data_IF_737316662167
#
_entry.id   IF_737316662167
#
_cell.length_a   1.000
_cell.length_b   1.000
_cell.length_c   1.000
_cell.angle_alpha   90.00
_cell.angle_beta   90.00
_cell.angle_gamma   90.00
#
_symmetry.space_group_name_H-M   'P 1'
#
loop_
_entity.id
_entity.type
_entity.pdbx_description
1 polymer ?
#
# COMPACT_ATOMS: atom_id res chain seq x y z
N UNK A 1 8.98 10.14 -2.44
CA UNK A 1 8.36 10.70 -1.26
C UNK A 1 7.89 9.05 -0.43
N UNK A 2 8.13 8.75 0.85
CA UNK A 2 7.63 7.87 2.25
C UNK A 2 6.68 8.42 2.85
N UNK A 3 5.24 7.77 2.84
CA UNK A 3 4.05 8.31 3.41
C UNK A 3 4.02 7.19 4.67
N UNK A 4 3.53 7.38 5.81
CA UNK A 4 3.28 6.89 6.91
C UNK A 4 2.51 7.67 7.75
N UNK A 5 1.57 6.98 8.63
CA UNK A 5 0.20 7.85 9.56
C UNK A 5 1.28 7.41 11.50
N UNK A 6 2.25 6.59 11.11
CA UNK A 6 3.09 6.55 12.25
C UNK A 6 4.22 7.59 12.22
N UNK A 7 4.15 7.93 13.69
CA UNK A 7 5.72 8.95 13.76
C UNK A 7 6.89 8.04 13.94
N UNK A 8 6.40 6.98 14.77
CA UNK A 8 7.58 6.19 15.33
C UNK A 8 7.78 5.62 14.07
N UNK A 9 6.94 4.84 12.81
CA UNK A 9 7.43 4.33 11.88
C UNK A 9 8.53 5.26 10.89
N UNK A 10 7.79 6.31 10.65
CA UNK A 10 8.74 7.53 10.41
C UNK A 10 9.85 7.97 10.78
N UNK A 11 9.83 7.98 12.11
CA UNK A 11 11.12 8.37 12.91
C UNK A 11 12.23 6.90 11.98
N UNK A 12 11.86 6.21 12.30
CA UNK A 12 12.77 4.60 11.88
C UNK A 12 13.05 4.54 10.38
N UNK A 13 12.02 5.04 9.52
CA UNK A 13 12.23 4.98 8.09
C UNK A 13 13.37 6.22 7.91
N UNK A 14 13.25 7.67 8.90
CA UNK A 14 14.38 8.49 8.34
C UNK A 14 15.60 7.82 8.85
N UNK A 15 16.45 7.22 9.80
CA UNK A 15 17.44 6.88 10.55
C UNK A 15 18.00 5.62 9.40
N UNK A 16 16.73 4.83 8.62
CA UNK A 16 17.20 3.77 7.98
C UNK A 16 17.50 4.82 6.40
N UNK A 17 16.42 5.46 6.25
CA UNK A 17 17.72 6.50 4.66
C UNK A 17 18.91 7.14 5.08
N UNK A 18 19.02 7.52 6.35
CA UNK A 18 20.14 8.12 6.69
C UNK A 18 21.54 6.98 6.37
N UNK A 19 21.12 5.83 7.22
CA UNK A 19 22.13 4.73 7.74
C UNK A 19 22.85 4.06 5.98
N UNK A 20 22.03 4.17 5.20
CA UNK A 20 22.20 3.67 3.91
C UNK A 20 22.26 5.00 2.50
N UNK A 21 22.75 5.92 3.31
CA UNK A 21 22.86 7.27 2.47
C UNK A 21 21.94 8.03 1.73
N UNK A 22 20.70 7.82 1.45
CA UNK A 22 19.85 8.18 1.12
C UNK A 22 19.11 9.53 1.38
N UNK A 23 19.11 10.22 2.44
CA UNK A 23 18.71 11.44 2.98
C UNK A 23 18.23 12.52 2.43
N UNK A 24 18.93 12.59 1.43
CA UNK A 24 18.86 13.92 0.20
C UNK A 24 17.85 13.62 -1.04
N UNK A 25 17.48 12.16 -0.86
CA UNK A 25 16.46 11.22 -2.01
C UNK A 25 15.26 10.92 -1.76
N UNK A 26 15.08 10.96 -0.29
CA UNK A 26 13.66 10.64 0.29
C UNK A 26 12.93 11.68 1.33
N UNK A 27 11.96 12.18 0.33
CA UNK A 27 11.00 13.13 1.78
C UNK A 27 10.16 12.58 3.01
N UNK A 28 9.74 12.63 3.76
CA UNK A 28 8.84 11.59 4.48
C UNK A 28 7.56 12.85 5.04
N UNK A 29 6.24 12.17 4.87
CA UNK A 29 5.32 12.69 5.66
C UNK A 29 4.54 12.07 6.40
N UNK A 30 3.76 12.81 7.40
CA UNK A 30 2.58 11.74 8.06
C UNK A 30 1.76 12.39 7.53
N UNK A 31 0.88 11.21 6.77
CA UNK A 31 -0.49 11.23 6.56
C UNK A 31 -1.47 9.98 6.25
N UNK A 32 -2.49 10.25 6.41
CA UNK A 32 -3.71 8.58 6.18
C UNK A 32 -3.51 8.48 4.66
N UNK A 33 -2.75 7.95 4.13
CA UNK A 33 -2.42 7.59 2.11
C UNK A 33 -2.18 9.04 2.31
N UNK A 34 -3.47 9.16 1.40
CA UNK A 34 -3.15 10.92 0.70
C UNK A 34 -3.29 11.87 1.19
N UNK A 35 -4.18 11.67 1.95
CA UNK A 35 -5.27 13.18 2.99
C UNK A 35 -4.20 13.97 3.56
N UNK A 36 -2.68 13.97 3.68
CA UNK A 36 -2.02 15.42 3.73
C UNK A 36 -1.15 15.65 2.61
N UNK A 37 -0.97 14.96 1.64
CA UNK A 37 -0.56 15.18 0.10
C UNK A 37 -1.08 16.82 -0.25
N UNK A 38 -0.40 17.57 -0.92
CA UNK A 38 -0.94 18.46 -1.82
C UNK A 38 -1.87 17.86 -2.83
N UNK A 39 -2.61 18.30 -3.64
CA UNK A 39 -3.92 18.30 -4.52
C UNK A 39 -3.07 18.29 -5.74
N UNK A 40 -2.00 18.69 -5.99
CA UNK A 40 -1.56 18.68 -7.39
C UNK A 40 0.12 17.77 -7.62
N UNK A 41 0.16 17.48 -6.33
CA UNK A 41 1.07 16.27 -6.07
C UNK A 41 0.70 14.94 -7.06
N UNK A 42 1.79 14.51 -7.75
CA UNK A 42 1.87 13.54 -9.23
C UNK A 42 3.00 12.66 -8.65
N UNK A 43 3.06 11.44 -9.38
CA UNK A 43 4.10 10.69 -9.06
C UNK A 43 3.73 9.14 -10.49
N UNK A 44 5.49 9.19 -10.63
CA UNK A 44 5.52 8.09 -11.91
C UNK A 44 4.99 6.65 -11.26
N UNK A 45 5.02 6.65 -9.98
CA UNK A 45 5.11 5.23 -9.62
C UNK A 45 4.36 5.57 -8.00
N UNK A 46 3.46 4.86 -7.26
CA UNK A 46 2.89 4.11 -6.55
C UNK A 46 3.00 3.32 -5.66
N UNK A 47 4.03 2.48 -4.36
CA UNK A 47 4.08 1.56 -4.24
C UNK A 47 3.31 1.35 -2.60
N UNK A 48 2.65 0.69 -2.37
CA UNK A 48 2.10 0.14 -1.11
C UNK A 48 1.63 -1.19 -0.65
N UNK A 49 2.35 -1.28 0.46
CA UNK A 49 2.13 -2.60 1.27
C UNK A 49 0.79 -2.50 2.29
N UNK A 50 -0.07 -2.42 2.11
CA UNK A 50 -1.02 -1.65 3.29
C UNK A 50 -1.37 -3.05 3.87
N UNK A 51 -1.94 -3.00 5.16
CA UNK A 51 -3.19 -3.58 6.32
C UNK A 51 -3.83 -4.50 4.88
N UNK A 52 -4.12 -5.93 5.11
CA UNK A 52 -5.07 -6.18 4.65
C UNK A 52 -5.19 -7.97 5.21
N UNK A 53 -4.77 -8.22 6.09
CA UNK A 53 -5.65 -9.31 6.72
C UNK A 53 -6.90 -9.03 7.37
N UNK A 54 -7.65 -9.80 7.89
CA UNK A 54 -8.87 -9.85 8.56
C UNK A 54 -8.37 -10.17 10.05
N UNK A 55 -9.44 -10.18 10.69
CA UNK A 55 -8.79 -10.60 12.37
C UNK A 55 -8.25 -12.18 12.39
N UNK A 56 -9.53 -13.14 11.94
CA UNK A 56 -9.23 -14.34 11.74
C UNK A 56 -7.71 -14.59 11.23
N UNK A 57 -7.39 -14.13 10.37
CA UNK A 57 -6.39 -14.41 9.26
C UNK A 57 -4.62 -13.89 10.71
N UNK A 58 -5.49 -12.65 11.36
CA UNK A 58 -4.47 -12.85 11.98
C UNK A 58 -4.07 -13.71 13.03
N UNK A 59 -5.53 -14.19 13.59
CA UNK A 59 -5.50 -15.16 14.16
C UNK A 59 -4.56 -16.45 14.21
N UNK A 60 -4.22 -16.71 13.00
CA UNK A 60 -3.91 -17.99 12.48
C UNK A 60 -2.04 -17.72 11.90
N UNK A 61 -2.22 -16.80 12.16
CA UNK A 61 -0.85 -15.71 11.47
C UNK A 61 0.46 -16.10 12.43
N UNK A 62 1.57 -16.31 12.20
CA UNK A 62 3.06 -16.77 13.29
C UNK A 62 2.89 -15.98 13.76
N UNK A 63 3.81 -16.65 15.45
CA UNK A 63 3.73 -16.14 16.47
C UNK A 63 4.51 -14.69 16.72
N UNK A 64 5.30 -14.56 15.09
CA UNK A 64 6.32 -13.02 15.19
C UNK A 64 5.27 -12.18 14.93
N UNK A 65 4.34 -12.50 13.58
CA UNK A 65 3.45 -11.50 13.06
C UNK A 65 2.65 -11.14 14.23
N UNK A 66 1.99 -11.95 15.08
CA UNK A 66 0.35 -11.50 16.24
C UNK A 66 1.60 -10.60 17.44
N UNK A 67 2.36 -11.31 17.47
CA UNK A 67 2.82 -10.86 18.92
C UNK A 67 4.33 -9.10 18.85
N UNK A 68 4.38 -9.05 17.33
CA UNK A 68 5.28 -7.56 17.46
C UNK A 68 4.55 -6.93 16.42
N UNK A 69 4.25 -7.26 15.46
CA UNK A 69 3.43 -6.34 14.47
C UNK A 69 2.00 -5.60 15.22
N UNK A 70 2.11 -4.33 14.60
CA UNK A 70 1.06 -3.48 15.17
C UNK A 70 -0.56 -3.77 14.80
N UNK A 71 -1.46 -4.00 14.94
CA UNK A 71 -2.67 -4.55 14.44
C UNK A 71 -2.89 -3.70 13.63
N UNK A 72 -2.46 -2.03 13.62
CA UNK A 72 -3.09 -1.43 12.41
C UNK A 72 -1.95 -1.39 11.54
N UNK A 73 -1.26 -2.08 10.99
CA UNK A 73 -0.56 -2.77 10.46
C UNK A 73 -0.92 -3.81 9.86
N UNK A 74 -1.59 -4.78 9.87
CA UNK A 74 -1.82 -5.74 9.54
C UNK A 74 -3.44 -6.16 9.51
N UNK A 75 -4.42 -5.55 9.98
CA UNK A 75 -6.04 -5.61 9.94
C UNK A 75 -6.13 -4.14 9.05
N UNK A 76 -6.98 -4.80 8.08
CA UNK A 76 -8.11 -3.82 7.17
C UNK A 76 -9.61 -4.20 7.59
N UNK A 77 -10.33 -3.60 7.63
CA UNK A 77 -11.81 -3.82 7.67
C UNK A 77 -12.50 -4.37 6.08
N UNK A 78 -13.96 -4.73 5.95
CA UNK A 78 -14.45 -4.76 4.54
C UNK A 78 -13.47 -5.99 3.87
N UNK A 79 -13.74 -6.76 5.10
CA UNK A 79 -12.79 -8.39 4.36
C UNK A 79 -11.04 -7.92 3.68
N UNK A 80 -10.66 -7.27 4.89
CA UNK A 80 -9.33 -6.83 4.46
C UNK A 80 -8.61 -5.46 3.34
N UNK A 81 -9.94 -5.14 2.57
CA UNK A 81 -9.93 -4.02 1.44
C UNK A 81 -9.90 -2.63 2.04
N UNK A 82 -10.53 -2.39 3.15
CA UNK A 82 -11.16 -0.96 3.26
C UNK A 82 -9.93 -0.16 2.76
N UNK A 83 -8.52 -0.25 3.39
CA UNK A 83 -7.19 0.77 3.05
C UNK A 83 -7.10 0.19 1.36
N UNK A 84 -7.31 -1.09 0.90
CA UNK A 84 -6.37 -1.38 -0.85
C UNK A 84 -7.73 -0.25 -1.85
N UNK A 85 -8.69 -0.25 -0.88
CA UNK A 85 -9.68 0.41 -1.92
C UNK A 85 -9.56 1.93 -2.08
N UNK A 86 -9.22 2.54 -0.79
CA UNK A 86 -8.72 4.14 -0.10
C UNK A 86 -7.43 4.63 -1.47
N UNK A 87 -6.60 3.77 -1.16
CA UNK A 87 -5.22 3.74 -1.73
C UNK A 87 -5.27 3.16 -3.51
N UNK A 88 -6.30 2.62 -3.81
CA UNK A 88 -6.70 2.94 -5.54
C UNK A 88 -7.78 3.99 -5.64
N UNK A 89 -8.82 4.58 -5.03
CA UNK A 89 -9.61 5.99 -5.47
C UNK A 89 -8.01 6.82 -5.16
N UNK A 90 -7.54 7.31 -4.36
CA UNK A 90 -6.28 8.47 -4.15
C UNK A 90 -5.08 7.79 -5.34
N UNK A 91 -4.55 7.11 -5.64
CA UNK A 91 -3.92 6.64 -6.71
C UNK A 91 -4.18 7.40 -7.95
N UNK A 92 -5.42 7.00 -7.99
CA UNK A 92 -6.06 7.49 -9.80
C UNK A 92 -6.05 9.24 -9.62
N UNK A 93 -5.87 10.06 -8.53
CA UNK A 93 -5.42 11.86 -8.84
C UNK A 93 -4.29 11.80 -8.56
N UNK A 94 -3.32 10.32 -7.83
CA UNK A 94 -2.02 11.07 -7.83
C UNK A 94 -0.86 10.45 -8.81
N UNK A 95 -1.20 9.81 -9.55
CA UNK A 95 -0.46 9.02 -10.86
C UNK A 95 -0.25 10.36 -11.67
N UNK A 96 0.77 10.16 -12.68
CA UNK A 96 0.68 10.87 -13.85
C UNK A 96 -0.01 9.75 -15.03
N UNK A 97 0.07 10.50 -15.91
CA UNK A 97 -0.66 9.69 -16.93
C UNK A 97 0.73 8.80 -17.46
N UNK A 98 0.06 7.22 -17.43
CA UNK A 98 0.99 6.25 -18.21
C UNK A 98 1.62 5.97 -16.68
N UNK A 99 1.50 6.69 -15.56
CA UNK A 99 2.18 5.98 -13.84
C UNK A 99 1.52 4.85 -13.64
N UNK A 100 2.67 4.05 -12.72
CA UNK A 100 2.36 2.73 -12.22
C UNK A 100 1.44 2.66 -10.72
N UNK A 101 0.74 2.41 -10.54
CA UNK A 101 -0.10 2.08 -9.29
C UNK A 101 0.75 0.19 -8.64
N UNK A 102 1.38 -0.24 -7.69
CA UNK A 102 1.72 -1.64 -7.23
C UNK A 102 1.03 -1.92 -5.74
N UNK A 103 0.47 -2.66 -5.73
CA UNK A 103 -0.03 -2.90 -4.32
C UNK A 103 0.18 -4.33 -3.99
N UNK A 104 0.70 -4.33 -2.79
CA UNK A 104 0.68 -5.70 -2.36
C UNK A 104 -0.77 -5.87 -1.68
N UNK A 105 -1.02 -7.57 -1.85
CA UNK A 105 -2.65 -7.40 -1.43
C UNK A 105 -3.05 -9.13 -0.54
N UNK A 106 -3.93 -9.70 0.03
CA UNK A 106 -4.26 -10.80 0.32
C UNK A 106 -4.47 -11.65 -0.73
N UNK A 107 -4.40 -13.30 -0.80
CA UNK A 107 -4.37 -13.74 -1.97
C UNK A 107 -6.37 -14.06 -2.09
N UNK A 108 -7.19 -13.93 -1.77
CA UNK A 108 -8.81 -13.75 -2.16
C UNK A 108 -9.38 -12.36 -2.93
N UNK A 109 -8.19 -11.44 -2.52
CA UNK A 109 -9.06 -10.51 -3.05
C UNK A 109 -8.27 -9.36 -4.52
N UNK A 110 -7.79 -9.84 -4.96
CA UNK A 110 -7.43 -9.81 -6.45
C UNK A 110 -8.95 -9.56 -7.16
N UNK A 111 -10.05 -10.11 -7.32
CA UNK A 111 -10.73 -9.80 -8.28
C UNK A 111 -11.55 -8.95 -8.42
N UNK A 112 -11.75 -8.36 -6.63
CA UNK A 112 -12.56 -7.31 -6.29
C UNK A 112 -11.44 -6.03 -6.21
N UNK A 113 -10.30 -6.00 -6.42
CA UNK A 113 -9.31 -4.88 -6.49
C UNK A 113 -9.22 -4.78 -7.96
N UNK A 114 -9.44 -5.74 -8.90
CA UNK A 114 -9.62 -5.15 -10.21
C UNK A 114 -10.70 -4.59 -10.71
N UNK A 115 -12.03 -5.00 -10.25
CA UNK A 115 -13.25 -4.16 -10.21
C UNK A 115 -12.98 -2.83 -10.22
N UNK A 116 -12.07 -2.73 -8.42
CA UNK A 116 -12.02 -1.14 -7.72
C UNK A 116 -11.45 -0.43 -8.91
N UNK A 117 -10.14 -0.82 -9.46
CA UNK A 117 -9.06 0.01 -10.39
C UNK A 117 -9.94 -0.35 -11.30
N UNK A 118 -11.04 -0.76 -12.37
CA UNK A 118 -11.71 -0.52 -13.35
C UNK A 118 -12.59 0.81 -12.88
N UNK A 119 -13.44 0.88 -12.08
CA UNK A 119 -14.02 1.55 -11.71
C UNK A 119 -13.18 3.14 -11.06
N UNK A 120 -12.24 3.48 -10.93
CA UNK A 120 -11.70 4.35 -10.61
C UNK A 120 -10.79 5.26 -11.96
N UNK A 121 -11.04 4.35 -13.26
CA UNK A 121 -10.37 4.52 -14.61
C UNK A 121 -8.74 4.17 -14.48
N UNK A 122 -8.37 3.41 -13.72
CA UNK A 122 -6.95 2.84 -13.88
C UNK A 122 -7.22 2.08 -14.41
N UNK A 123 -5.94 1.63 -15.28
CA UNK A 123 -6.40 0.30 -17.06
C UNK A 123 -4.78 -0.26 -16.36
N UNK A 124 -4.89 -1.64 -17.62
CA UNK A 124 -4.37 -2.88 -17.65
C UNK A 124 -3.91 -3.03 -16.32
N UNK A 125 -5.20 -3.27 -15.34
CA UNK A 125 -5.37 -4.08 -13.95
C UNK A 125 -4.36 -5.73 -13.93
N UNK A 126 -3.87 -6.15 -13.64
CA UNK A 126 -2.93 -6.77 -13.52
C UNK A 126 -2.50 -7.75 -12.04
N UNK A 127 -3.17 -8.77 -12.06
CA UNK A 127 -2.75 -9.72 -10.92
C UNK A 127 -1.41 -10.60 -11.10
N UNK A 128 -0.78 -10.57 -10.20
CA UNK A 128 0.78 -11.53 -10.13
C UNK A 128 1.03 -12.27 -8.91
N UNK A 129 1.93 -13.11 -9.14
CA UNK A 129 2.17 -14.01 -8.33
C UNK A 129 3.34 -13.94 -7.13
N UNK A 130 3.46 -14.75 -6.25
CA UNK A 130 4.70 -14.77 -5.50
C UNK A 130 5.26 -15.94 -5.68
N UNK A 131 6.68 -15.77 -5.16
CA UNK A 131 7.89 -16.28 -5.56
C UNK A 131 7.47 -17.79 -5.13
N UNK A 132 6.29 -18.32 -4.41
CA UNK A 132 5.38 -19.62 -3.74
C UNK A 132 3.59 -19.53 -4.82
N UNK A 133 3.76 -19.00 -5.78
CA UNK A 133 3.41 -19.06 -7.03
C UNK A 133 1.83 -18.48 -6.38
N UNK A 134 1.68 -17.69 -5.27
CA UNK A 134 0.15 -17.49 -4.31
C UNK A 134 -0.12 -15.80 -5.09
N UNK A 135 -1.19 -15.53 -5.18
CA UNK A 135 -1.67 -13.83 -5.89
C UNK A 135 -1.30 -13.70 -5.04
N UNK A 136 -0.59 -12.27 -4.95
CA UNK A 136 -0.04 -11.15 -3.59
C UNK A 136 0.19 -9.68 -4.57
N UNK A 137 0.19 -9.66 -5.64
CA UNK A 137 0.64 -8.55 -6.29
C UNK A 137 -0.55 -8.21 -7.29
N UNK A 138 -1.37 -6.45 -7.26
CA UNK A 138 -1.86 -6.35 -7.76
C UNK A 138 -1.29 -4.89 -8.74
N UNK A 139 -1.65 -5.11 -9.99
CA UNK A 139 -0.92 -3.59 -10.85
C UNK A 139 -1.78 -2.95 -11.73
N UNK A 140 -1.99 -1.61 -11.50
CA UNK A 140 -2.32 -0.95 -12.74
C UNK A 140 -1.89 -0.02 -13.30
N UNK A 141 -2.24 1.09 -14.15
CA UNK A 141 -2.08 2.03 -15.25
C UNK A 141 -2.63 3.20 -14.79
N UNK A 142 -2.27 4.19 -14.68
CA UNK A 142 -3.09 5.71 -15.00
C UNK A 142 -3.57 6.07 -16.33
#
# INVERSE_FOLDING_TARGET
>A
MAVDASDDALALARENASLVGLSDRVSFLKSDWFSALPADAVFDVIVSNPPYLTDAEVAEAEPEVRVHDPLSALVAPDAGLADLKKIIAGAASHLVAGGLLALETGVKQHAALLAALAEVGLREGESRLDLRGRERFVFARR
#
